data_IF_459933059048
#
_entry.id   IF_459933059048
#
_cell.length_a   1.000
_cell.length_b   1.000
_cell.length_c   1.000
_cell.angle_alpha   90.00
_cell.angle_beta   90.00
_cell.angle_gamma   90.00
#
_symmetry.space_group_name_H-M   'P 1'
#
loop_
_entity.id
_entity.type
_entity.pdbx_description
1 polymer ?
#
# COMPACT_ATOMS: atom_id res chain seq x y z
N UNK A 1 14.15 26.44 -4.70
CA UNK A 1 15.66 26.14 -3.90
C UNK A 1 15.47 24.55 -4.17
N UNK A 2 16.88 24.46 -4.20
CA UNK A 2 17.10 22.75 -4.00
C UNK A 2 17.04 22.40 -2.37
N UNK A 3 16.31 21.85 -1.87
CA UNK A 3 16.36 21.44 -0.36
C UNK A 3 17.02 19.81 -0.38
N UNK A 4 18.00 19.83 -0.39
CA UNK A 4 19.07 18.87 -0.69
C UNK A 4 19.16 18.48 1.01
N UNK A 5 18.31 17.12 1.38
CA UNK A 5 17.99 16.90 3.24
C UNK A 5 19.01 15.77 2.64
N UNK A 6 20.20 15.50 3.33
CA UNK A 6 20.62 14.23 3.34
C UNK A 6 19.54 13.24 4.08
N UNK A 7 19.41 12.22 3.18
CA UNK A 7 18.57 11.43 3.73
C UNK A 7 19.87 10.23 4.12
N UNK A 8 19.66 9.48 5.39
CA UNK A 8 20.01 8.00 5.96
C UNK A 8 20.07 7.17 4.78
N UNK A 9 21.40 6.50 4.47
CA UNK A 9 20.94 5.66 3.51
C UNK A 9 20.08 4.06 4.04
N UNK A 10 19.93 4.34 5.65
CA UNK A 10 19.08 3.80 6.03
C UNK A 10 16.95 3.46 5.40
N UNK A 11 17.28 5.17 5.46
CA UNK A 11 15.60 6.01 4.79
C UNK A 11 16.14 5.55 3.46
N UNK A 12 17.08 5.75 2.82
CA UNK A 12 16.96 5.36 1.55
C UNK A 12 17.05 3.97 0.94
N UNK A 13 17.42 3.26 1.59
CA UNK A 13 17.26 1.99 1.20
C UNK A 13 15.62 1.32 1.32
N UNK A 14 15.15 2.02 2.38
CA UNK A 14 13.88 1.65 2.74
C UNK A 14 12.56 2.50 1.32
N UNK A 15 13.27 3.03 1.12
CA UNK A 15 12.19 4.09 -0.18
C UNK A 15 12.40 3.59 -1.48
N UNK A 16 13.74 2.80 -1.54
CA UNK A 16 14.06 2.10 -2.40
C UNK A 16 13.38 0.48 -3.26
N UNK A 17 12.78 -0.12 -1.30
CA UNK A 17 12.35 -1.10 -1.32
C UNK A 17 11.00 -0.83 -1.62
N UNK A 18 10.19 0.21 -1.56
CA UNK A 18 9.24 0.81 -1.65
C UNK A 18 8.72 0.88 -2.78
N UNK A 19 9.68 1.55 -3.38
CA UNK A 19 9.48 1.64 -5.33
C UNK A 19 9.45 0.57 -5.78
N UNK A 20 10.40 -0.47 -5.50
CA UNK A 20 10.20 -1.66 -6.37
C UNK A 20 9.10 -2.72 -5.94
N UNK A 21 8.28 -2.25 -4.88
CA UNK A 21 6.73 -3.23 -4.22
C UNK A 21 5.86 -2.20 -4.39
N UNK A 22 5.67 -1.40 -5.06
CA UNK A 22 4.72 -0.30 -5.50
C UNK A 22 4.95 0.34 -6.62
N UNK A 23 3.50 1.21 -7.26
CA UNK A 23 3.66 1.72 -8.39
C UNK A 23 4.19 3.29 -7.98
N UNK A 24 4.80 3.38 -7.13
CA UNK A 24 4.91 5.35 -6.35
C UNK A 24 5.91 5.18 -6.60
N UNK A 25 6.70 6.45 -7.13
CA UNK A 25 8.21 7.13 -7.44
C UNK A 25 8.16 7.26 -5.70
N UNK A 26 9.65 7.55 -6.03
CA UNK A 26 10.85 7.73 -4.62
C UNK A 26 9.94 9.40 -4.14
N UNK A 27 10.13 10.41 -4.98
CA UNK A 27 9.46 11.91 -4.57
C UNK A 27 8.05 11.63 -3.80
N UNK A 28 6.88 10.83 -4.56
CA UNK A 28 5.70 10.67 -4.11
C UNK A 28 5.67 9.75 -2.55
N UNK A 29 6.79 9.07 -2.16
CA UNK A 29 6.83 8.10 -1.02
C UNK A 29 7.18 9.16 -0.07
N UNK A 30 8.22 9.86 -0.61
CA UNK A 30 9.15 11.45 0.78
C UNK A 30 7.67 12.56 0.75
N UNK A 31 7.01 13.28 -0.44
CA UNK A 31 5.24 13.45 -0.37
C UNK A 31 4.60 13.26 0.58
N UNK A 32 4.48 11.88 0.19
CA UNK A 32 3.47 11.19 1.44
C UNK A 32 3.73 11.21 2.56
N UNK A 33 5.28 10.98 3.16
CA UNK A 33 5.81 10.64 4.27
C UNK A 33 5.35 12.19 4.88
N UNK A 34 5.55 13.46 4.11
CA UNK A 34 5.88 14.71 4.61
C UNK A 34 5.09 15.31 4.92
N UNK A 35 3.87 15.69 3.65
CA UNK A 35 3.13 16.03 3.66
C UNK A 35 1.70 15.68 3.73
N UNK A 36 1.79 14.36 3.64
CA UNK A 36 0.49 14.05 4.16
C UNK A 36 -0.19 12.69 4.74
N UNK A 37 0.95 12.74 6.23
CA UNK A 37 1.22 12.14 7.51
C UNK A 37 1.24 10.76 7.21
N UNK A 38 2.00 10.26 6.27
CA UNK A 38 1.83 8.39 5.63
C UNK A 38 2.89 8.05 5.72
N UNK A 39 3.55 8.18 7.50
CA UNK A 39 4.96 7.51 7.61
C UNK A 39 5.51 6.55 6.39
N UNK A 40 7.03 6.26 6.65
CA UNK A 40 7.60 5.21 5.94
C UNK A 40 7.03 3.92 6.32
N UNK A 41 7.17 3.58 7.47
CA UNK A 41 6.67 2.23 8.15
C UNK A 41 4.89 2.20 8.16
N UNK A 42 4.24 2.69 8.20
CA UNK A 42 2.37 2.75 7.68
C UNK A 42 2.67 2.13 5.82
N UNK A 43 3.68 3.13 5.45
CA UNK A 43 3.41 2.83 3.45
C UNK A 43 4.09 1.58 3.70
N UNK A 44 4.69 0.90 4.13
CA UNK A 44 5.67 -0.61 4.20
C UNK A 44 4.16 -1.64 4.78
N UNK A 45 3.89 -1.31 5.64
CA UNK A 45 2.37 -2.14 6.11
C UNK A 45 1.66 -2.02 5.18
N UNK A 46 1.53 -1.06 4.42
CA UNK A 46 0.42 -0.97 3.39
C UNK A 46 0.59 -1.67 1.87
N UNK A 47 1.56 -1.32 1.78
CA UNK A 47 2.36 -2.22 0.74
C UNK A 47 2.21 -3.62 0.67
N UNK A 48 2.36 -4.06 1.85
CA UNK A 48 2.45 -5.53 2.30
C UNK A 48 1.34 -6.14 2.71
N UNK A 49 0.09 -5.47 2.97
CA UNK A 49 -1.42 -5.49 2.78
C UNK A 49 -1.90 -5.86 1.61
N UNK A 50 -1.90 -4.69 0.52
CA UNK A 50 -2.25 -5.20 -0.91
C UNK A 50 -1.52 -6.01 -1.53
N UNK A 51 -0.08 -6.20 -1.17
CA UNK A 51 0.42 -7.15 -1.96
C UNK A 51 -0.30 -9.05 -1.42
N UNK A 52 -0.46 -8.84 0.07
CA UNK A 52 -1.00 -10.08 0.39
C UNK A 52 -2.40 -10.09 -0.08
N UNK A 53 -2.93 -9.16 -0.23
CA UNK A 53 -4.87 -9.29 -0.66
C UNK A 53 -4.80 -9.60 -2.64
N UNK A 54 -3.54 -9.36 -3.37
CA UNK A 54 -3.49 -9.68 -4.63
C UNK A 54 -3.70 -11.14 -4.58
N UNK A 55 -2.25 -11.77 -3.86
CA UNK A 55 -1.96 -12.97 -3.31
C UNK A 55 -2.90 -13.42 -3.22
N UNK A 56 -4.33 -13.36 -2.16
CA UNK A 56 -4.49 -14.12 -1.33
C UNK A 56 -6.35 -14.33 -2.89
N UNK A 57 -6.31 -13.15 -3.71
CA UNK A 57 -6.82 -12.89 -5.08
C UNK A 57 -6.48 -13.92 -6.15
N UNK A 58 -5.57 -14.26 -6.11
CA UNK A 58 -4.48 -15.24 -7.24
C UNK A 58 -5.18 -16.23 -6.62
N UNK A 59 -5.04 -16.97 -5.68
CA UNK A 59 -5.25 -18.49 -4.95
C UNK A 59 -6.83 -18.48 -4.72
N UNK A 60 -7.55 -17.55 -5.29
CA UNK A 60 -9.29 -17.54 -5.51
C UNK A 60 -9.71 -17.21 -3.39
N UNK A 61 -8.71 -16.52 -2.89
CA UNK A 61 -9.57 -16.25 -1.44
C UNK A 61 -9.55 -15.58 -1.23
N UNK A 62 -10.39 -14.45 -2.22
CA UNK A 62 -10.44 -13.29 -2.45
C UNK A 62 -11.75 -13.00 -1.12
N UNK A 63 -12.55 -13.80 -1.25
CA UNK A 63 -13.98 -13.82 -0.70
C UNK A 63 -14.51 -15.70 -0.15
N UNK A 64 -14.74 -15.35 0.92
CA UNK A 64 -15.65 -17.10 0.88
C UNK A 64 -17.27 -16.71 0.49
N UNK A 65 -18.15 -18.05 0.50
CA UNK A 65 -19.21 -18.05 -0.48
C UNK A 65 -20.23 -17.13 0.56
N UNK A 66 -20.16 -17.50 1.73
CA UNK A 66 -21.05 -16.21 2.94
C UNK A 66 -20.58 -14.89 2.65
N UNK A 67 -19.61 -14.30 2.48
CA UNK A 67 -19.35 -12.66 2.17
C UNK A 67 -20.28 -12.60 0.70
N UNK A 68 -20.07 -13.43 -0.35
CA UNK A 68 -20.27 -12.98 -1.14
C UNK A 68 -22.14 -13.04 -0.94
N UNK A 69 -22.66 -14.27 -0.57
CA UNK A 69 -24.22 -13.72 0.16
C UNK A 69 -24.06 -12.64 0.91
N UNK A 70 -23.66 -12.87 1.71
CA UNK A 70 -23.90 -11.03 1.98
C UNK A 70 -24.13 -9.68 1.17
N UNK A 71 -23.28 -10.14 0.25
CA UNK A 71 -23.02 -8.26 -0.33
C UNK A 71 -24.20 -8.84 -1.54
N UNK A 72 -24.44 -9.85 -1.74
CA UNK A 72 -25.53 -10.00 -2.78
C UNK A 72 -27.15 -9.86 -2.50
N UNK A 73 -27.26 -10.29 -1.19
CA UNK A 73 -29.16 -9.70 -0.04
C UNK A 73 -28.60 -8.88 0.07
N UNK A 74 -27.64 -7.51 0.32
CA UNK A 74 -27.47 -6.31 0.41
C UNK A 74 -28.32 -5.44 -1.09
N UNK A 75 -27.73 -5.78 -2.01
CA UNK A 75 -28.16 -5.27 -3.11
C UNK A 75 -29.57 -5.91 -3.71
N UNK A 76 -29.81 -7.23 -3.56
CA UNK A 76 -31.18 -7.76 -4.23
C UNK A 76 -33.04 -6.86 -4.04
N UNK A 77 -32.30 -6.28 -2.68
CA UNK A 77 -33.72 -5.73 -2.33
C UNK A 77 -33.36 -3.70 -2.54
N UNK A 78 -32.69 -3.88 -4.06
CA UNK A 78 -33.00 -2.71 -3.95
C UNK A 78 -33.51 -2.24 -5.47
#
# INVERSE_FOLDING_TARGET
MKNNVEISEDLSRRIDMLTSRSTLTRDQIIENALSHGRSLAWQEKWVAGVQGGIEAADRGDFANEEEIATVLNRYSQA
#
